data_IF_394572673362
#
_entry.id   IF_394572673362
#
_cell.length_a   1.000
_cell.length_b   1.000
_cell.length_c   1.000
_cell.angle_alpha   90.00
_cell.angle_beta   90.00
_cell.angle_gamma   90.00
#
_symmetry.space_group_name_H-M   'P 1'
#
loop_
_entity.id
_entity.type
_entity.pdbx_description
1 polymer ?
#
# COMPACT_ATOMS: atom_id res chain seq x y z
N UNK A 1 19.16 -18.69 -17.55
CA UNK A 1 18.07 -18.73 -16.93
C UNK A 1 16.83 -18.59 -17.52
N UNK A 2 15.86 -19.39 -17.30
CA UNK A 2 14.70 -19.40 -18.01
C UNK A 2 14.04 -17.95 -17.14
N UNK A 3 12.98 -16.78 -17.53
CA UNK A 3 12.14 -16.20 -17.22
C UNK A 3 11.03 -16.65 -16.67
N UNK A 4 10.50 -17.02 -15.48
CA UNK A 4 8.98 -17.59 -15.31
C UNK A 4 7.80 -16.81 -16.32
N UNK A 5 7.94 -17.34 -17.16
CA UNK A 5 6.46 -17.17 -17.77
C UNK A 5 5.47 -17.12 -17.98
N UNK A 6 5.21 -18.16 -16.99
CA UNK A 6 3.88 -18.27 -16.35
C UNK A 6 3.45 -18.35 -14.94
N UNK A 7 3.56 -17.67 -14.34
CA UNK A 7 2.97 -17.67 -13.10
C UNK A 7 1.59 -17.64 -12.76
N UNK A 8 1.37 -18.68 -13.30
CA UNK A 8 -0.23 -18.95 -12.66
C UNK A 8 -1.06 -18.69 -11.03
N UNK A 9 -2.20 -18.99 -11.15
CA UNK A 9 -2.65 -18.84 -9.77
C UNK A 9 -1.76 -19.43 -9.01
N UNK A 10 -1.22 -20.77 -8.69
CA UNK A 10 -0.28 -21.46 -8.22
C UNK A 10 1.27 -20.89 -7.78
N UNK A 11 1.63 -19.67 -8.74
CA UNK A 11 2.40 -18.84 -8.62
C UNK A 11 2.82 -17.84 -7.88
N UNK A 12 1.13 -17.06 -7.59
CA UNK A 12 1.04 -16.30 -6.34
C UNK A 12 1.56 -17.01 -5.26
N UNK A 13 1.16 -17.83 -4.90
CA UNK A 13 1.16 -18.86 -3.68
C UNK A 13 2.33 -19.02 -3.36
N UNK A 14 3.52 -20.12 -4.34
CA UNK A 14 4.39 -20.21 -3.96
C UNK A 14 5.76 -18.75 -4.01
N UNK A 15 5.24 -17.68 -4.37
CA UNK A 15 5.68 -16.63 -4.15
C UNK A 15 5.94 -16.22 -2.34
N UNK A 16 4.62 -16.58 -2.14
CA UNK A 16 4.59 -16.07 -0.64
C UNK A 16 5.20 -16.95 0.27
N UNK A 17 5.05 -18.38 -0.17
CA UNK A 17 5.56 -19.17 0.59
C UNK A 17 7.29 -19.11 0.82
N UNK A 18 8.06 -18.87 -0.52
CA UNK A 18 9.16 -18.78 -0.77
C UNK A 18 9.78 -17.62 0.16
N UNK A 19 9.43 -16.24 0.12
CA UNK A 19 9.11 -15.62 1.03
C UNK A 19 9.09 -15.75 2.55
N UNK A 20 8.18 -16.52 2.59
CA UNK A 20 8.04 -17.17 4.35
C UNK A 20 9.11 -18.15 4.97
N UNK A 21 9.92 -18.96 3.76
CA UNK A 21 10.44 -20.80 3.90
C UNK A 21 11.86 -20.55 4.72
N UNK A 22 12.55 -19.58 4.77
CA UNK A 22 13.49 -19.13 5.13
C UNK A 22 14.77 -19.43 4.61
N UNK A 23 14.76 -19.75 3.82
CA UNK A 23 15.79 -20.21 2.86
C UNK A 23 16.18 -18.85 1.59
N UNK A 24 17.25 -18.59 1.66
CA UNK A 24 17.97 -17.43 1.30
C UNK A 24 17.65 -17.71 0.04
N UNK A 25 17.72 -18.56 -1.04
CA UNK A 25 17.46 -18.96 -2.50
C UNK A 25 16.28 -18.54 -2.86
N UNK A 26 15.22 -19.27 -2.11
CA UNK A 26 13.80 -18.89 -2.35
C UNK A 26 13.34 -18.02 -2.58
N UNK A 27 13.76 -17.13 -1.17
CA UNK A 27 13.21 -15.70 -0.64
C UNK A 27 14.15 -14.51 -1.88
N UNK A 28 15.49 -14.52 -2.78
CA UNK A 28 15.85 -14.25 -3.82
C UNK A 28 15.03 -14.98 -5.11
N UNK A 29 15.24 -15.65 -5.33
CA UNK A 29 14.06 -16.09 -6.43
C UNK A 29 13.02 -15.58 -6.31
N UNK A 30 12.11 -14.74 -5.11
CA UNK A 30 10.85 -14.50 -4.95
C UNK A 30 10.58 -13.16 -5.16
N UNK A 31 11.74 -12.11 -4.58
CA UNK A 31 12.08 -11.07 -4.31
C UNK A 31 12.22 -10.50 -6.32
N UNK A 32 13.30 -11.42 -6.90
CA UNK A 32 13.53 -11.04 -8.21
C UNK A 32 12.58 -11.47 -9.09
N UNK A 33 11.37 -12.17 -8.95
CA UNK A 33 9.88 -12.63 -10.07
C UNK A 33 9.26 -11.13 -9.42
N UNK A 34 8.90 -10.70 -8.20
CA UNK A 34 8.14 -9.86 -7.61
C UNK A 34 8.88 -8.38 -8.24
N UNK A 35 9.90 -8.20 -8.26
CA UNK A 35 10.73 -6.90 -8.98
C UNK A 35 10.48 -6.44 -10.13
N UNK A 36 10.42 -7.60 -10.79
CA UNK A 36 10.20 -7.95 -12.53
C UNK A 36 9.07 -7.63 -12.77
N UNK A 37 7.92 -8.75 -11.92
CA UNK A 37 6.85 -8.38 -11.98
C UNK A 37 6.15 -6.39 -11.83
N UNK A 38 6.91 -5.85 -10.44
CA UNK A 38 6.67 -4.79 -10.55
C UNK A 38 7.27 -3.95 -11.26
N UNK A 39 8.07 -3.83 -12.27
CA UNK A 39 8.79 -3.27 -13.10
C UNK A 39 7.84 -3.27 -14.27
N UNK A 40 7.00 -4.24 -14.84
CA UNK A 40 6.61 -3.95 -16.25
C UNK A 40 5.01 -3.28 -15.90
N UNK A 41 4.65 -3.59 -14.48
CA UNK A 41 3.01 -3.16 -14.30
C UNK A 41 2.89 -1.43 -15.27
N UNK A 42 3.78 -0.46 -14.77
CA UNK A 42 3.68 0.38 -15.56
C UNK A 42 3.47 0.44 -17.31
N UNK A 43 4.28 -0.66 -18.09
CA UNK A 43 4.02 -0.44 -19.59
C UNK A 43 2.49 -1.21 -20.11
N UNK A 44 2.02 -1.60 -19.00
CA UNK A 44 0.78 -2.96 -19.73
C UNK A 44 -0.21 -2.60 -19.65
N UNK A 45 -0.79 -1.32 -19.20
CA UNK A 45 -2.09 -0.36 -18.41
C UNK A 45 -3.46 -0.99 -19.54
N UNK A 46 -2.86 -1.46 -20.75
CA UNK A 46 -3.96 -1.77 -21.86
C UNK A 46 -4.15 -3.11 -22.54
N UNK A 47 -3.37 -4.11 -21.47
CA UNK A 47 -3.41 -5.22 -21.96
C UNK A 47 -4.08 -6.49 -21.30
N UNK A 48 -4.83 -7.75 -21.29
CA UNK A 48 -5.63 -8.04 -21.01
C UNK A 48 -4.99 -8.86 -19.17
N UNK A 49 -5.47 -8.81 -18.19
CA UNK A 49 -4.39 -8.81 -16.99
C UNK A 49 -4.01 -10.44 -16.86
N UNK A 50 -2.70 -9.96 -16.72
CA UNK A 50 -1.20 -11.08 -16.79
C UNK A 50 -1.63 -11.38 -15.61
N UNK A 51 -1.53 -12.85 -14.86
CA UNK A 51 -1.19 -13.67 -14.28
C UNK A 51 -0.47 -12.73 -12.77
N UNK A 52 0.50 -12.39 -13.61
CA UNK A 52 2.08 -11.76 -12.42
C UNK A 52 1.27 -10.33 -11.93
N UNK A 53 1.00 -9.63 -12.74
CA UNK A 53 0.93 -8.04 -12.25
C UNK A 53 -0.32 -8.73 -11.14
N UNK A 54 -1.00 -9.50 -11.14
CA UNK A 54 -2.23 -9.80 -9.99
C UNK A 54 -1.50 -9.95 -9.12
N UNK A 55 -0.10 -10.34 -9.01
CA UNK A 55 0.61 -10.72 -7.66
C UNK A 55 1.53 -9.66 -6.80
N UNK A 56 1.10 -8.69 -7.48
CA UNK A 56 2.25 -6.95 -7.28
C UNK A 56 0.81 -6.29 -6.38
N UNK A 57 -0.44 -6.60 -7.06
CA UNK A 57 -1.35 -6.10 -6.43
C UNK A 57 -2.00 -6.33 -4.85
N UNK A 58 -1.52 -5.53 -4.25
CA UNK A 58 -1.57 -5.55 -2.49
C UNK A 58 -3.10 -5.86 -2.04
N UNK A 59 -4.10 -5.71 -2.89
CA UNK A 59 -5.77 -5.34 -2.79
C UNK A 59 -6.14 -7.35 -2.61
N UNK A 60 -5.55 -7.99 -3.73
CA UNK A 60 -5.66 -9.48 -4.47
C UNK A 60 -4.62 -10.12 -3.23
N UNK A 61 -3.96 -9.72 -2.79
CA UNK A 61 -2.82 -10.54 -2.13
C UNK A 61 -2.18 -9.38 -0.49
N UNK A 62 -2.88 -9.19 0.26
CA UNK A 62 -2.55 -8.72 1.35
C UNK A 62 -1.57 -8.71 2.36
N UNK A 63 -1.27 -9.82 2.64
CA UNK A 63 -0.05 -10.47 3.00
C UNK A 63 1.30 -10.24 2.19
N UNK A 64 1.24 -10.28 1.19
CA UNK A 64 2.76 -9.57 0.46
C UNK A 64 3.06 -8.36 1.20
N UNK A 65 2.59 -7.22 1.71
CA UNK A 65 3.06 -5.99 1.69
C UNK A 65 3.72 -6.56 3.49
N UNK A 66 3.26 -7.26 4.37
CA UNK A 66 3.86 -7.79 5.32
C UNK A 66 4.62 -8.94 5.48
N UNK A 67 5.15 -9.59 4.19
CA UNK A 67 6.05 -10.35 4.01
C UNK A 67 7.54 -9.46 3.55
N UNK A 68 7.01 -8.65 2.71
CA UNK A 68 8.51 -7.66 2.01
C UNK A 68 8.71 -6.49 2.92
N UNK A 69 7.91 -6.16 3.71
CA UNK A 69 8.05 -5.31 4.75
C UNK A 69 9.39 -5.72 6.75
N UNK A 70 8.82 -6.92 6.54
CA UNK A 70 9.62 -8.06 7.31
C UNK A 70 10.95 -7.94 6.57
N UNK A 71 11.34 -8.37 5.45
CA UNK A 71 12.85 -8.16 4.94
C UNK A 71 13.00 -7.13 4.30
N UNK A 72 12.01 -5.83 4.86
CA UNK A 72 12.76 -4.48 4.28
C UNK A 72 13.45 -3.61 5.50
N UNK A 73 12.69 -4.19 7.14
CA UNK A 73 12.93 -3.94 8.19
C UNK A 73 14.75 -4.16 8.29
N UNK A 74 15.37 -3.01 8.68
CA UNK A 74 16.85 -3.80 9.77
C UNK A 74 16.45 -4.42 10.26
N UNK A 75 17.29 -5.90 10.32
CA UNK A 75 17.33 -6.66 12.05
C UNK A 75 18.26 -5.49 12.39
N UNK A 76 17.07 -5.12 13.84
CA UNK A 76 18.07 -4.12 15.27
C UNK A 76 19.61 -4.64 15.22
N UNK A 77 20.21 -3.55 15.07
CA UNK A 77 21.54 -3.81 15.42
C UNK A 77 22.14 -4.15 16.45
N UNK A 78 21.59 -5.44 16.97
CA UNK A 78 22.43 -5.95 18.07
C UNK A 78 23.82 -6.44 17.76
N UNK A 79 25.04 -5.35 17.99
CA UNK A 79 25.94 -5.90 17.56
C UNK A 79 26.38 -7.09 17.32
N UNK A 80 26.29 -7.22 15.64
CA UNK A 80 26.09 -8.64 15.13
C UNK A 80 27.75 -8.94 14.73
N UNK A 81 27.97 -10.15 15.84
CA UNK A 81 29.28 -10.63 16.09
C UNK A 81 29.76 -10.45 14.28
N UNK A 82 31.14 -10.19 14.56
CA UNK A 82 32.24 -10.26 13.36
C UNK A 82 32.07 -11.56 13.04
N UNK A 83 31.61 -11.87 11.29
CA UNK A 83 31.42 -13.34 10.99
C UNK A 83 32.80 -13.92 10.65
N UNK A 84 32.45 -15.22 11.31
CA UNK A 84 34.18 -15.84 11.94
C UNK A 84 34.02 -16.60 10.66
N UNK A 85 33.73 -16.74 9.71
CA UNK A 85 33.81 -17.76 7.83
C UNK A 85 33.41 -16.71 7.03
N UNK A 86 33.93 -17.24 5.59
CA UNK A 86 33.58 -16.64 4.61
C UNK A 86 32.20 -16.53 3.89
N UNK A 87 31.50 -17.68 4.39
CA UNK A 87 30.29 -18.78 4.33
C UNK A 87 29.10 -17.42 5.25
N UNK A 88 29.53 -17.27 6.20
CA UNK A 88 28.67 -16.41 7.30
C UNK A 88 28.36 -14.60 6.54
N UNK A 89 30.01 -13.96 6.30
CA UNK A 89 29.80 -13.28 5.08
C UNK A 89 29.31 -13.48 4.27
N UNK A 90 29.26 -14.25 3.41
CA UNK A 90 28.59 -14.17 2.08
C UNK A 90 26.83 -14.22 2.10
N UNK A 91 26.40 -15.01 3.43
CA UNK A 91 25.21 -15.03 3.94
C UNK A 91 24.39 -13.43 4.48
N UNK A 92 25.52 -12.94 4.86
CA UNK A 92 25.04 -11.50 4.91
C UNK A 92 25.14 -10.41 4.21
N UNK A 93 25.81 -11.03 3.24
CA UNK A 93 25.62 -10.30 1.79
C UNK A 93 24.79 -10.30 1.36
N UNK A 94 24.20 -11.26 1.10
CA UNK A 94 23.32 -11.66 0.31
C UNK A 94 21.73 -11.39 1.10
N UNK A 95 21.67 -11.49 2.34
CA UNK A 95 20.73 -10.74 3.22
C UNK A 95 20.33 -9.33 2.78
N UNK A 96 21.98 -8.31 3.40
CA UNK A 96 22.01 -7.21 2.71
C UNK A 96 21.04 -6.91 1.24
N UNK A 97 21.55 -7.53 0.06
CA UNK A 97 20.92 -7.31 -1.27
C UNK A 97 19.37 -7.89 -0.94
N UNK A 98 18.84 -8.90 -0.43
CA UNK A 98 17.62 -9.17 -0.28
C UNK A 98 16.23 -8.00 0.33
N UNK A 99 17.48 -6.97 1.65
CA UNK A 99 16.81 -6.16 2.16
C UNK A 99 16.71 -4.73 0.73
N UNK A 100 17.76 -4.79 -0.38
CA UNK A 100 18.04 -3.55 -0.60
C UNK A 100 16.57 -4.08 -2.00
N UNK A 101 16.38 -4.98 -2.28
CA UNK A 101 15.45 -5.50 -3.12
C UNK A 101 13.91 -5.33 -2.88
N UNK A 102 13.69 -5.71 -1.62
CA UNK A 102 12.82 -5.48 -0.97
C UNK A 102 12.00 -3.62 -0.85
N UNK A 103 12.83 -3.14 -0.56
CA UNK A 103 12.74 -1.43 -0.56
C UNK A 103 12.30 -0.97 -2.03
N UNK A 104 13.21 -1.52 -2.85
CA UNK A 104 12.91 -1.51 -4.14
C UNK A 104 11.72 -1.76 -4.48
N UNK A 105 10.89 -3.22 -4.29
CA UNK A 105 9.89 -3.36 -4.52
C UNK A 105 8.73 -2.47 -4.13
N UNK A 106 9.24 -2.48 -2.40
CA UNK A 106 8.27 -1.33 -1.88
C UNK A 106 7.89 0.09 -2.80
N UNK A 107 9.04 0.87 -3.20
CA UNK A 107 9.47 1.80 -3.97
C UNK A 107 8.15 1.62 -5.10
N UNK A 108 8.25 0.87 -5.92
CA UNK A 108 8.04 0.47 -6.98
C UNK A 108 6.01 -0.57 -7.00
N UNK A 109 5.47 -0.63 -5.65
CA UNK A 109 4.42 -1.32 -5.35
C UNK A 109 3.93 0.21 -4.78
N UNK A 110 4.44 1.32 -4.42
CA UNK A 110 3.74 2.63 -4.08
C UNK A 110 3.26 3.83 -5.81
N UNK A 111 4.24 2.94 -6.42
CA UNK A 111 3.64 3.39 -7.77
C UNK A 111 2.54 2.84 -8.59
N UNK A 112 2.11 1.82 -8.36
CA UNK A 112 0.90 1.00 -8.18
C UNK A 112 -0.34 1.57 -8.13
N UNK A 113 -1.62 2.52 -8.74
CA UNK A 113 -2.74 2.82 -7.84
C UNK A 113 -3.20 2.40 -6.87
N UNK A 114 -3.73 1.12 -7.38
CA UNK A 114 -4.35 0.32 -6.59
C UNK A 114 -3.95 0.28 -5.08
N UNK A 115 -2.72 -0.13 -5.36
CA UNK A 115 -1.33 -0.02 -3.75
C UNK A 115 -2.01 1.17 -2.84
N UNK A 116 -1.69 2.06 -3.04
CA UNK A 116 -1.93 3.56 -2.31
C UNK A 116 -2.75 3.29 -1.17
N UNK A 117 -3.81 2.71 -0.85
CA UNK A 117 -4.69 2.98 -0.01
C UNK A 117 -4.02 1.74 1.24
N UNK A 118 -3.86 0.45 0.49
CA UNK A 118 -3.06 -0.18 1.42
C UNK A 118 -1.98 0.11 1.79
N UNK A 119 -0.81 1.09 1.29
CA UNK A 119 0.38 1.28 1.19
C UNK A 119 -0.02 2.91 2.52
N UNK A 120 -0.65 3.45 2.51
CA UNK A 120 -0.74 4.34 3.29
C UNK A 120 -1.45 4.14 4.75
N UNK A 121 -2.14 3.25 4.90
CA UNK A 121 -2.52 2.76 6.03
C UNK A 121 -1.71 1.73 6.43
N UNK A 122 -0.47 1.42 6.33
CA UNK A 122 0.44 0.43 7.19
C UNK A 122 1.30 0.89 8.24
N UNK A 123 1.23 0.89 8.84
CA UNK A 123 1.99 1.28 10.10
C UNK A 123 3.51 0.77 10.08
N UNK A 124 3.62 -0.10 10.14
CA UNK A 124 4.93 -1.02 9.87
C UNK A 124 5.96 -0.49 8.81
N UNK A 125 5.25 0.02 7.98
CA UNK A 125 5.61 0.84 6.37
C UNK A 125 5.73 2.24 6.68
N UNK A 126 5.12 3.07 7.83
CA UNK A 126 5.68 4.15 8.51
C UNK A 126 6.36 4.65 9.02
N UNK A 127 7.05 3.60 10.14
CA UNK A 127 7.85 3.27 10.67
C UNK A 127 9.36 3.22 10.06
N UNK A 128 9.16 1.97 9.21
CA UNK A 128 10.47 1.94 8.19
C UNK A 128 10.82 3.09 7.71
N UNK A 129 10.13 3.98 6.69
CA UNK A 129 9.71 5.44 6.30
C UNK A 129 10.89 6.01 7.53
N UNK A 130 10.16 6.28 8.73
CA UNK A 130 10.40 7.28 9.49
C UNK A 130 12.00 6.65 9.92
N UNK A 131 11.92 5.56 10.03
CA UNK A 131 13.36 4.75 10.97
C UNK A 131 14.98 5.63 9.87
N UNK A 132 14.61 5.13 8.05
CA UNK A 132 15.03 5.42 7.41
C UNK A 132 15.81 7.04 7.48
N UNK A 133 14.54 7.36 7.41
CA UNK A 133 14.80 8.99 7.33
C UNK A 133 16.06 9.50 8.60
N UNK A 134 15.38 9.20 9.80
CA UNK A 134 16.24 9.66 10.81
C UNK A 134 17.50 9.09 11.08
N UNK A 135 18.06 7.60 10.39
CA UNK A 135 19.24 7.20 10.58
C UNK A 135 20.08 7.92 9.01
N UNK A 136 19.25 8.39 7.99
CA UNK A 136 20.22 9.19 6.69
C UNK A 136 20.65 10.37 7.69
N UNK A 137 19.67 11.02 8.60
CA UNK A 137 19.98 12.63 9.24
C UNK A 137 20.56 12.18 9.89
N UNK A 138 21.01 11.31 10.93
CA UNK A 138 22.19 11.28 11.76
C UNK A 138 23.33 10.99 11.23
N UNK A 139 23.34 10.12 10.07
CA UNK A 139 24.75 10.27 9.33
C UNK A 139 25.08 11.50 8.70
N UNK A 140 24.39 12.85 8.79
CA UNK A 140 24.92 13.98 8.72
C UNK A 140 25.06 15.21 9.88
N UNK A 141 24.96 14.38 11.12
CA UNK A 141 25.12 15.07 12.18
C UNK A 141 24.00 16.62 12.47
N UNK A 142 23.01 16.14 11.69
CA UNK A 142 22.18 17.51 11.53
C UNK A 142 20.91 17.44 12.33
N UNK A 143 20.79 16.36 13.49
CA UNK A 143 19.48 16.91 14.33
C UNK A 143 19.72 15.69 15.22
N UNK A 144 18.49 16.40 16.38
CA UNK A 144 18.52 15.62 17.82
C UNK A 144 17.90 14.42 17.61
N UNK A 145 17.86 13.37 18.29
CA UNK A 145 17.69 11.72 18.05
C UNK A 145 16.15 11.98 18.32
N UNK A 146 15.11 12.00 17.50
CA UNK A 146 13.78 11.52 17.84
C UNK A 146 13.66 10.00 18.17
N UNK A 147 13.32 9.61 19.59
CA UNK A 147 12.86 8.64 19.73
C UNK A 147 11.89 7.77 19.21
N UNK A 148 12.07 6.67 18.41
CA UNK A 148 11.37 5.66 18.06
C UNK A 148 10.67 5.68 19.12
N UNK A 149 10.53 4.95 20.38
CA UNK A 149 9.61 4.82 21.32
C UNK A 149 8.56 5.91 21.69
N UNK A 150 8.66 7.22 20.77
CA UNK A 150 7.38 8.13 20.89
C UNK A 150 6.73 8.45 19.82
N UNK A 151 6.80 7.13 18.91
CA UNK A 151 6.22 7.05 17.83
C UNK A 151 4.87 5.43 18.63
N UNK A 152 4.37 5.33 19.41
CA UNK A 152 3.58 4.54 20.13
C UNK A 152 2.42 4.54 19.30
N UNK A 153 2.49 3.73 18.34
CA UNK A 153 0.61 4.03 17.77
C UNK A 153 0.69 2.44 18.04
N UNK A 154 -1.06 2.38 18.70
CA UNK A 154 -1.28 1.11 19.20
C UNK A 154 -1.28 -0.02 18.55
N UNK A 155 -0.56 -0.71 18.28
CA UNK A 155 -0.62 -1.84 17.23
C UNK A 155 -1.82 -3.05 17.68
N UNK A 156 -2.59 -2.89 18.83
CA UNK A 156 -3.36 -4.24 18.97
C UNK A 156 -5.05 -3.52 18.61
N UNK A 157 -4.93 -2.13 18.80
CA UNK A 157 -6.13 -1.51 18.67
C UNK A 157 -6.62 -2.02 16.66
N UNK A 158 -5.58 -2.02 16.12
CA UNK A 158 -5.63 -1.44 14.75
C UNK A 158 -6.34 -2.93 13.84
N UNK A 159 -5.77 -4.12 14.54
CA UNK A 159 -6.29 -5.56 14.26
C UNK A 159 -7.69 -5.87 14.25
N UNK A 160 -8.30 -5.09 15.56
CA UNK A 160 -9.27 -5.68 16.72
C UNK A 160 -10.52 -4.58 15.85
N UNK A 161 -9.88 -3.40 15.23
CA UNK A 161 -10.47 -2.60 14.32
C UNK A 161 -11.03 -3.01 12.79
N UNK A 162 -10.00 -3.70 12.37
CA UNK A 162 -10.59 -4.23 11.12
C UNK A 162 -11.41 -5.80 11.31
N UNK A 163 -11.38 -6.44 12.24
CA UNK A 163 -12.38 -7.33 12.45
C UNK A 163 -13.78 -6.99 13.15
N UNK A 164 -13.71 -5.38 13.39
CA UNK A 164 -15.26 -5.65 13.96
C UNK A 164 -15.57 -3.87 13.16
N UNK A 165 -16.61 -4.55 12.61
CA UNK A 165 -17.14 -3.72 11.44
C UNK A 165 -17.78 -2.86 11.90
N UNK A 166 -17.19 -1.47 12.66
CA UNK A 166 -17.94 -0.65 13.82
C UNK A 166 -18.72 0.37 12.22
N UNK A 167 -19.80 0.55 12.80
CA UNK A 167 -20.64 1.58 12.38
C UNK A 167 -20.39 3.06 12.35
N UNK A 168 -18.71 3.48 11.86
CA UNK A 168 -18.35 4.77 11.94
C UNK A 168 -19.37 5.43 11.20
N UNK A 169 -19.85 6.61 11.94
CA UNK A 169 -20.56 8.05 11.13
C UNK A 169 -20.01 8.23 10.03
N UNK A 170 -20.08 7.71 8.91
CA UNK A 170 -19.56 8.24 7.57
C UNK A 170 -19.02 9.82 7.53
N UNK A 171 -17.88 10.12 7.46
CA UNK A 171 -17.00 11.17 7.59
C UNK A 171 -17.17 11.64 6.39
N UNK A 172 -18.18 13.15 6.16
CA UNK A 172 -18.19 13.20 4.70
C UNK A 172 -16.86 14.16 4.22
N UNK A 173 -17.05 13.78 2.64
CA UNK A 173 -15.33 14.03 2.47
C UNK A 173 -14.80 15.72 2.58
N UNK A 174 -15.07 16.26 2.99
CA UNK A 174 -14.52 17.43 3.66
C UNK A 174 -13.40 17.03 5.20
N UNK A 175 -14.27 15.95 5.67
CA UNK A 175 -13.57 15.54 7.43
C UNK A 175 -12.40 14.78 6.59
N UNK A 176 -11.81 14.02 5.80
CA UNK A 176 -11.14 13.10 4.71
C UNK A 176 -10.05 13.66 4.44
N UNK A 177 -9.84 15.14 3.91
CA UNK A 177 -9.08 15.35 3.68
C UNK A 177 -8.33 17.21 4.49
N UNK A 178 -7.34 16.67 5.48
CA UNK A 178 -7.13 17.89 6.43
C UNK A 178 -6.81 19.42 5.50
N UNK A 179 -6.49 19.42 4.03
CA UNK A 179 -6.67 20.55 3.56
C UNK A 179 -7.26 20.84 2.58
N UNK A 180 -9.05 20.40 3.36
CA UNK A 180 -10.13 20.64 2.57
C UNK A 180 -10.60 22.07 2.86
N UNK A 181 -10.14 23.35 2.11
CA UNK A 181 -10.31 24.74 2.50
C UNK A 181 -12.25 24.97 1.52
N UNK A 182 -12.80 23.97 1.43
CA UNK A 182 -14.38 23.92 1.03
C UNK A 182 -15.28 24.25 2.38
N UNK A 183 -14.66 23.10 3.45
CA UNK A 183 -15.46 23.18 4.45
C UNK A 183 -16.37 24.57 5.29
N UNK A 184 -15.26 25.56 4.81
CA UNK A 184 -15.07 26.56 5.63
C UNK A 184 -15.86 27.97 5.02
N UNK A 185 -16.55 27.44 3.92
CA UNK A 185 -17.65 28.64 3.55
C UNK A 185 -19.01 28.58 4.28
N UNK A 186 -18.71 29.93 5.12
CA UNK A 186 -19.90 30.53 5.41
C UNK A 186 -19.56 31.26 6.97
N UNK A 187 -18.78 32.28 6.76
CA UNK A 187 -18.83 33.33 8.01
C UNK A 187 -18.55 33.01 9.33
N UNK A 188 -17.60 31.96 9.23
CA UNK A 188 -17.00 31.44 10.62
C UNK A 188 -18.28 30.93 11.63
N UNK A 189 -19.18 30.23 10.90
CA UNK A 189 -20.07 28.88 11.00
C UNK A 189 -20.07 27.58 11.00
N UNK A 190 -18.99 26.71 11.72
CA UNK A 190 -18.65 25.51 10.94
C UNK A 190 -19.44 25.17 10.74
N UNK A 191 -19.66 24.10 9.73
CA UNK A 191 -20.73 22.98 10.02
C UNK A 191 -19.76 22.10 8.20
N UNK A 192 -20.44 20.67 8.55
CA UNK A 192 -20.29 19.92 7.60
C UNK A 192 -20.59 20.12 6.09
N UNK A 193 -19.86 20.44 5.54
CA UNK A 193 -20.54 20.40 4.19
C UNK A 193 -21.35 19.71 3.16
N UNK A 194 -22.59 20.11 3.12
CA UNK A 194 -24.05 19.33 2.53
C UNK A 194 -23.21 19.44 0.88
N UNK A 195 -22.41 18.68 0.81
CA UNK A 195 -22.63 18.31 -0.28
C UNK A 195 -23.73 17.01 -1.04
N UNK A 196 -25.21 17.53 -1.55
CA UNK A 196 -26.01 16.40 -1.93
C UNK A 196 -25.06 14.99 -2.90
N UNK A 197 -24.68 14.10 -2.14
CA UNK A 197 -24.33 12.81 -3.13
C UNK A 197 -24.81 12.66 -4.32
N UNK A 198 -24.54 13.62 -5.30
CA UNK A 198 -24.81 13.07 -6.68
C UNK A 198 -24.87 11.70 -6.99
N UNK A 199 -26.04 11.59 -7.15
CA UNK A 199 -26.53 9.50 -7.02
C UNK A 199 -28.06 9.61 -7.02
N UNK A 200 -28.56 10.97 -6.29
CA UNK A 200 -30.14 10.74 -6.65
C UNK A 200 -30.53 11.09 -8.13
N UNK A 201 -30.66 9.98 -8.96
CA UNK A 201 -31.59 9.91 -10.07
C UNK A 201 -31.70 10.79 -10.64
N UNK A 202 -31.40 11.24 -11.86
CA UNK A 202 -31.41 12.12 -12.77
C UNK A 202 -32.59 11.41 -13.69
N UNK A 203 -33.59 10.83 -13.30
CA UNK A 203 -34.55 10.47 -14.52
C UNK A 203 -35.93 11.24 -14.03
N UNK A 204 -36.00 11.73 -13.01
CA UNK A 204 -37.97 12.19 -12.55
C UNK A 204 -37.92 13.46 -13.66
N UNK A 205 -37.38 14.20 -14.35
CA UNK A 205 -37.81 15.54 -14.59
C UNK A 205 -38.09 15.22 -16.36
N UNK A 206 -37.84 14.33 -16.96
CA UNK A 206 -38.72 14.21 -18.16
C UNK A 206 -39.91 13.40 -18.63
N UNK A 207 -40.91 13.47 -17.44
CA UNK A 207 -42.19 12.55 -17.80
C UNK A 207 -43.04 13.00 -17.74
N UNK A 208 -43.50 14.71 -17.12
CA UNK A 208 -44.16 15.47 -16.83
C UNK A 208 -44.94 16.33 -18.16
N UNK A 209 -44.33 16.10 -19.24
CA UNK A 209 -44.52 17.13 -20.61
C UNK A 209 -45.22 16.42 -22.29
N UNK A 210 -46.27 15.53 -21.51
CA UNK A 210 -46.99 14.88 -22.91
C UNK A 210 -47.95 14.25 -22.50
N UNK A 211 -48.96 15.10 -21.69
CA UNK A 211 -50.58 14.95 -21.45
C UNK A 211 -51.14 16.30 -21.47
N UNK A 212 -51.28 16.65 -22.41
CA UNK A 212 -52.50 17.97 -22.52
C UNK A 212 -52.46 18.61 -23.85
N UNK A 213 -53.82 17.94 -24.91
CA UNK A 213 -53.74 18.17 -25.88
C UNK A 213 -54.71 17.58 -26.14
N UNK A 214 -55.35 18.01 -25.90
CA UNK A 214 -57.30 17.51 -26.30
C UNK A 214 -58.14 18.53 -26.96
N UNK A 215 -59.24 18.07 -27.66
CA UNK A 215 -60.19 18.67 -28.36
C UNK A 215 -59.40 19.20 -29.93
N UNK A 216 -60.03 19.39 -31.16
CA UNK A 216 -61.43 19.44 -31.23
C UNK A 216 -61.92 20.40 -32.40
N UNK A 217 -62.83 19.84 -33.18
CA UNK A 217 -63.55 21.05 -34.37
C UNK A 217 -62.62 21.16 -35.40
N UNK A 218 -63.57 21.26 -36.64
CA UNK A 218 -64.47 20.91 -36.99
C UNK A 218 -64.44 20.43 -38.52
#
# INVERSE_FOLDING_TARGET
SGLPQELGHDGVRKLALSLESGLPQERAWALHALLFASSQAETQAYSEETSIEAAVTLRRNPALLRLVLRLALPEREETVPVPHCAADAHLRALERVQQKQAWLLLRNLLFVPENEQPMSQSIPLRRLVLWELQHSLQRHELLPLITVDEVELDDEASAEALAAGTDSPALTQCQINPFCVRGYRHCGRGGPCRIQRVGATFDDRTAAERRGGDAGET
#
